data_IF_954626607254
#
_entry.id   IF_954626607254
#
_cell.length_a   1.000
_cell.length_b   1.000
_cell.length_c   1.000
_cell.angle_alpha   90.00
_cell.angle_beta   90.00
_cell.angle_gamma   90.00
#
_symmetry.space_group_name_H-M   'P 1'
#
loop_
_entity.id
_entity.type
_entity.pdbx_description
1 polymer ?
#
# COMPACT_ATOMS: atom_id res chain seq x y z
N UNK A 1 -0.75 4.49 -0.80
CA UNK A 1 0.61 4.05 -0.98
C UNK A 1 1.21 3.60 -0.22
N UNK A 2 1.67 2.63 0.42
CA UNK A 2 2.32 1.97 1.84
C UNK A 2 3.95 1.59 1.32
N UNK A 3 4.45 1.76 1.85
CA UNK A 3 6.14 1.89 1.88
C UNK A 3 6.68 0.92 3.27
N UNK A 4 7.86 0.28 2.42
CA UNK A 4 8.51 -0.68 3.71
C UNK A 4 10.13 -0.58 3.11
N UNK A 5 10.84 -1.48 4.08
CA UNK A 5 11.83 -1.11 3.86
C UNK A 5 12.42 -1.72 3.01
N UNK A 6 13.72 -1.35 2.13
CA UNK A 6 14.05 -1.93 1.16
C UNK A 6 14.47 -3.61 1.57
N UNK A 7 14.13 -4.76 0.64
CA UNK A 7 14.77 -6.48 0.65
C UNK A 7 13.41 -6.85 1.28
N UNK A 8 12.49 -6.03 2.03
CA UNK A 8 11.17 -6.69 2.29
C UNK A 8 10.33 -7.55 0.98
N UNK A 9 9.92 -8.80 1.06
CA UNK A 9 9.52 -9.49 -0.02
C UNK A 9 8.21 -8.79 0.65
N UNK A 10 7.58 -8.42 -1.09
CA UNK A 10 6.16 -7.44 -1.60
C UNK A 10 4.90 -8.74 -1.35
N UNK A 11 5.50 -9.43 -2.25
CA UNK A 11 4.39 -10.92 -2.23
C UNK A 11 3.75 -11.25 -0.64
N UNK A 12 5.07 -11.82 0.60
CA UNK A 12 4.30 -11.93 1.76
C UNK A 12 3.64 -10.85 2.37
N UNK A 13 3.48 -9.46 1.90
CA UNK A 13 3.30 -8.64 2.32
C UNK A 13 1.57 -8.24 2.08
N UNK A 14 1.12 -8.86 0.87
CA UNK A 14 0.09 -8.85 0.21
C UNK A 14 -1.37 -9.71 0.85
N UNK A 15 -0.85 -10.69 1.68
CA UNK A 15 -1.45 -11.67 2.69
C UNK A 15 -1.35 -10.91 3.85
N UNK A 16 -0.99 -10.11 4.25
CA UNK A 16 -1.36 -9.38 5.52
C UNK A 16 -2.71 -8.91 5.52
N UNK A 17 -2.80 -8.76 7.42
CA UNK A 17 -4.28 -8.32 7.46
C UNK A 17 -4.50 -6.63 7.05
N UNK A 18 -2.93 -6.08 7.09
CA UNK A 18 -3.25 -4.57 7.02
C UNK A 18 -2.98 -4.02 5.64
N UNK A 19 -2.74 -5.19 4.51
CA UNK A 19 -2.99 -4.77 3.10
C UNK A 19 -4.21 -5.04 2.58
N UNK A 20 -4.65 -6.15 2.88
CA UNK A 20 -6.15 -7.05 3.34
C UNK A 20 -7.38 -5.02 3.20
N UNK A 21 -7.05 -4.62 4.52
CA UNK A 21 -7.90 -3.52 5.00
C UNK A 21 -7.73 -2.42 4.54
N UNK A 22 -6.32 -1.80 3.52
CA UNK A 22 -6.03 -0.71 2.85
C UNK A 22 -7.22 -1.49 1.98
N UNK A 23 -7.05 -2.39 1.02
CA UNK A 23 -7.74 -2.63 -0.14
C UNK A 23 -9.42 -2.61 -0.42
N UNK A 24 -9.45 -2.78 1.11
CA UNK A 24 -11.01 -2.27 1.96
C UNK A 24 -11.54 -1.28 1.58
N UNK A 25 -10.73 -0.05 2.08
CA UNK A 25 -10.69 1.23 1.70
C UNK A 25 -10.61 1.53 0.67
N UNK A 26 -9.26 1.52 -0.55
CA UNK A 26 -9.18 2.07 -1.68
C UNK A 26 -8.60 1.06 -2.56
N UNK A 27 -9.09 0.22 -3.59
CA UNK A 27 -9.32 -1.33 -4.58
C UNK A 27 -8.01 -0.31 -5.35
N UNK A 28 -7.02 0.98 -5.12
CA UNK A 28 -5.92 1.08 -6.03
C UNK A 28 -5.31 1.60 -4.79
N UNK A 29 -4.11 0.51 -4.67
CA UNK A 29 -3.30 0.21 -3.63
C UNK A 29 -1.69 0.45 -4.60
N UNK A 30 -0.70 1.08 -4.11
CA UNK A 30 0.95 1.14 -4.74
C UNK A 30 1.27 0.19 -3.34
N UNK A 31 2.25 -0.69 -3.65
CA UNK A 31 2.99 -1.17 -2.95
C UNK A 31 4.74 -0.66 -2.90
N UNK A 32 5.72 -0.39 -2.61
CA UNK A 32 6.75 -0.41 -2.73
C UNK A 32 7.64 -0.88 -1.31
N UNK A 33 9.21 -0.89 -2.15
CA UNK A 33 9.97 -1.15 -1.04
C UNK A 33 11.63 0.19 -1.26
N UNK A 34 11.05 0.55 -2.49
CA UNK A 34 12.35 1.82 -3.10
C UNK A 34 13.00 0.62 -4.32
N UNK A 35 13.21 -0.73 -4.51
CA UNK A 35 13.43 -0.88 -5.31
C UNK A 35 12.36 -1.75 -5.83
N UNK A 36 11.66 -2.20 -5.50
CA UNK A 36 10.34 -2.84 -6.62
C UNK A 36 8.93 -1.99 -6.45
N UNK A 37 8.37 -1.92 -6.98
CA UNK A 37 7.20 -1.85 -7.02
C UNK A 37 5.93 -2.53 -7.70
N UNK A 38 4.68 -2.15 -6.86
CA UNK A 38 4.00 -2.83 -7.14
C UNK A 38 2.32 -2.56 -7.27
N UNK A 39 1.56 -2.42 -7.96
CA UNK A 39 0.23 -2.38 -7.86
C UNK A 39 -0.72 -3.42 -7.80
N UNK A 40 -1.36 -2.93 -6.55
CA UNK A 40 -2.05 -3.91 -6.23
C UNK A 40 -3.85 -3.13 -6.58
N UNK A 41 -4.44 -3.96 -7.33
CA UNK A 41 -5.97 -3.97 -7.21
C UNK A 41 -6.72 -5.34 -6.02
N UNK A 42 -8.24 -5.03 -6.55
CA UNK A 42 -8.83 -6.21 -6.34
C UNK A 42 -9.26 -6.70 -7.80
N UNK A 43 -9.96 -8.14 -7.51
CA UNK A 43 -10.09 -9.02 -8.20
C UNK A 43 -11.96 -9.42 -7.88
N UNK A 44 -12.58 -9.51 -9.04
CA UNK A 44 -14.15 -10.40 -8.63
C UNK A 44 -14.60 -11.14 -7.71
N UNK A 45 -13.17 -11.48 -6.48
CA UNK A 45 -13.94 -11.79 -5.73
C UNK A 45 -13.40 -10.98 -4.03
N UNK A 46 -13.14 -10.01 -4.40
CA UNK A 46 -12.35 -8.59 -3.77
C UNK A 46 -11.14 -9.42 -3.24
N UNK A 47 -10.31 -10.58 -3.65
CA UNK A 47 -8.82 -10.59 -3.12
C UNK A 47 -7.65 -9.83 -3.76
N UNK A 48 -6.70 -9.48 -3.14
CA UNK A 48 -5.53 -8.60 -3.43
C UNK A 48 -5.15 -9.23 -5.01
N UNK A 49 -5.21 -8.21 -6.19
CA UNK A 49 -4.66 -9.11 -7.65
C UNK A 49 -3.16 -8.16 -8.21
N UNK A 50 -2.51 -8.86 -8.11
CA UNK A 50 -1.21 -7.82 -8.37
C UNK A 50 -1.73 -7.03 -10.34
N UNK A 51 -1.70 -5.91 -10.43
CA UNK A 51 -1.91 -5.32 -11.64
C UNK A 51 -1.04 -5.18 -12.54
N UNK A 52 0.10 -4.72 -11.73
CA UNK A 52 2.01 -4.60 -12.58
C UNK A 52 2.70 -4.39 -11.83
N UNK A 53 3.90 -5.05 -11.77
CA UNK A 53 5.19 -4.69 -10.66
C UNK A 53 6.04 -4.02 -11.87
N UNK A 54 6.69 -3.65 -11.10
CA UNK A 54 8.33 -3.31 -11.79
C UNK A 54 9.59 -3.13 -10.46
N UNK A 55 10.45 -3.79 -11.34
CA UNK A 55 11.84 -3.78 -10.53
C UNK A 55 12.35 -2.61 -10.95
N UNK A 56 13.21 -1.50 -10.26
CA UNK A 56 14.26 -0.89 -10.10
C UNK A 56 15.26 -1.21 -10.78
N UNK A 57 16.03 -2.14 -9.27
CA UNK A 57 17.27 -2.83 -9.28
C UNK A 57 16.83 -4.32 -7.77
N UNK A 58 18.10 -4.85 -8.27
CA UNK A 58 18.13 -5.91 -6.97
C UNK A 58 18.88 -5.28 -6.12
N UNK A 59 18.55 -6.04 -4.87
CA UNK A 59 19.36 -5.84 -3.42
C UNK A 59 20.57 -6.06 -3.22
N UNK A 60 21.41 -7.08 -4.46
CA UNK A 60 22.53 -7.63 -4.89
C UNK A 60 23.15 -7.06 -5.63
N UNK A 61 22.66 -5.65 -6.40
CA UNK A 61 23.55 -4.94 -7.55
C UNK A 61 24.08 -3.65 -6.62
N UNK A 62 24.35 -3.42 -5.68
CA UNK A 62 24.65 -1.67 -5.13
C UNK A 62 26.00 -1.35 -5.72
N UNK A 63 26.63 -2.11 -5.51
CA UNK A 63 27.97 -1.71 -5.98
C UNK A 63 28.28 -1.11 -7.36
N UNK A 64 27.32 -1.43 -8.43
CA UNK A 64 27.49 -0.60 -9.67
C UNK A 64 26.57 0.71 -9.84
N UNK A 65 26.75 1.88 -10.55
CA UNK A 65 25.65 2.97 -10.42
C UNK A 65 24.25 2.62 -11.19
N UNK A 66 23.01 2.64 -10.83
CA UNK A 66 22.11 2.32 -11.34
C UNK A 66 21.94 2.91 -12.87
N UNK A 67 22.22 1.93 -14.15
CA UNK A 67 22.19 2.43 -14.95
C UNK A 67 20.66 2.73 -15.52
N UNK A 68 19.93 3.14 -15.62
CA UNK A 68 18.50 4.04 -16.20
C UNK A 68 18.26 2.81 -17.19
N UNK A 69 17.69 1.76 -17.18
CA UNK A 69 17.08 1.07 -18.42
C UNK A 69 16.28 2.26 -19.36
N UNK A 70 16.16 1.97 -20.62
CA UNK A 70 15.32 2.94 -21.29
C UNK A 70 14.09 2.90 -21.34
N UNK A 71 13.51 1.16 -21.04
CA UNK A 71 12.47 0.84 -20.96
C UNK A 71 11.93 0.74 -19.24
N UNK A 72 12.85 0.25 -18.32
CA UNK A 72 12.51 0.66 -17.09
C UNK A 72 11.94 2.03 -16.89
N UNK A 73 12.32 2.83 -17.31
CA UNK A 73 11.86 4.19 -17.02
C UNK A 73 10.78 4.83 -17.56
N UNK A 74 10.41 4.28 -18.65
CA UNK A 74 9.13 4.77 -19.58
C UNK A 74 7.80 3.28 -18.95
N UNK A 75 8.27 2.10 -18.42
CA UNK A 75 7.34 1.66 -17.32
C UNK A 75 7.08 1.91 -16.09
N UNK A 76 8.00 2.56 -15.44
CA UNK A 76 7.70 3.67 -14.91
C UNK A 76 6.85 4.47 -14.41
N UNK A 77 6.88 5.15 -15.78
CA UNK A 77 6.38 6.69 -16.19
C UNK A 77 4.70 6.37 -16.29
N UNK A 78 4.60 4.98 -17.35
CA UNK A 78 3.09 4.45 -17.46
C UNK A 78 2.46 3.68 -16.32
N UNK A 79 3.17 3.05 -15.20
CA UNK A 79 2.99 2.77 -14.12
C UNK A 79 2.50 3.99 -12.89
N UNK A 80 2.93 4.71 -13.37
CA UNK A 80 2.46 6.36 -11.58
C UNK A 80 1.16 6.94 -13.07
N UNK A 81 1.45 6.86 -14.28
CA UNK A 81 0.05 7.01 -14.97
C UNK A 81 -1.14 6.31 -15.06
N UNK A 82 -0.39 5.17 -14.90
CA UNK A 82 -2.09 4.05 -14.44
C UNK A 82 -2.79 4.17 -13.28
N UNK A 83 -1.69 4.76 -12.18
CA UNK A 83 -2.08 4.24 -10.69
C UNK A 83 -2.82 5.63 -10.44
N UNK A 84 -2.33 6.82 -10.86
CA UNK A 84 -2.64 8.13 -10.30
C UNK A 84 -3.95 8.35 -11.38
N UNK A 85 -4.34 7.66 -12.59
CA UNK A 85 -5.44 7.97 -13.54
C UNK A 85 -6.46 7.13 -13.54
N UNK A 86 -6.38 6.59 -12.09
CA UNK A 86 -7.59 6.04 -11.75
C UNK A 86 -8.81 6.27 -10.88
N UNK A 87 -9.69 6.49 -11.67
CA UNK A 87 -10.91 7.52 -11.34
C UNK A 87 -11.16 6.44 -9.78
N UNK A 88 -11.26 7.39 -9.18
CA UNK A 88 -12.14 7.18 -7.67
C UNK A 88 -13.31 7.03 -7.72
N UNK A 89 -14.63 6.51 -7.53
CA UNK A 89 -15.90 6.42 -7.46
C UNK A 89 -16.00 8.35 -7.01
N UNK A 90 -16.71 8.99 -8.05
CA UNK A 90 -16.86 10.27 -8.04
C UNK A 90 -17.75 10.73 -6.48
N UNK A 91 -17.13 11.35 -5.34
CA UNK A 91 -17.92 11.94 -3.97
C UNK A 91 -18.49 12.81 -4.69
N UNK A 92 -19.99 12.92 -5.19
CA UNK A 92 -20.57 14.20 -5.61
C UNK A 92 -21.68 14.52 -4.85
N UNK A 93 -22.06 14.13 -3.39
CA UNK A 93 -22.98 14.61 -2.42
C UNK A 93 -22.12 14.48 -0.93
N UNK A 94 -22.17 15.29 0.09
CA UNK A 94 -22.12 15.43 0.94
C UNK A 94 -22.00 14.62 2.32
N UNK A 95 -23.06 13.66 2.06
CA UNK A 95 -23.65 12.67 2.58
C UNK A 95 -22.77 11.32 2.12
N UNK A 96 -22.21 11.45 1.28
CA UNK A 96 -21.54 10.34 0.72
C UNK A 96 -19.98 10.17 1.13
N UNK A 97 -19.19 11.42 1.38
CA UNK A 97 -18.33 12.03 1.43
C UNK A 97 -18.11 11.94 3.30
N UNK A 98 -19.72 12.25 4.06
CA UNK A 98 -19.33 11.87 5.31
C UNK A 98 -19.50 10.39 5.35
N UNK A 99 -19.94 9.36 4.71
CA UNK A 99 -20.56 7.85 4.82
C UNK A 99 -18.79 7.58 4.31
N UNK A 100 -18.07 8.25 3.47
CA UNK A 100 -16.90 7.56 3.17
C UNK A 100 -15.83 8.02 4.43
N UNK A 101 -16.13 9.18 4.86
CA UNK A 101 -15.28 9.32 6.00
C UNK A 101 -15.71 8.59 7.75
N UNK A 102 -16.69 8.38 7.83
CA UNK A 102 -17.17 7.69 8.66
C UNK A 102 -16.61 6.32 8.72
N UNK A 103 -16.50 5.58 7.41
CA UNK A 103 -16.26 4.37 7.31
C UNK A 103 -14.51 4.39 7.71
N UNK A 104 -14.10 5.10 7.67
CA UNK A 104 -12.25 5.26 7.15
C UNK A 104 -12.25 5.43 8.47
N UNK A 105 -13.07 6.63 9.24
CA UNK A 105 -12.54 6.62 11.16
C UNK A 105 -12.89 5.69 11.80
N UNK A 106 -13.64 4.85 11.24
CA UNK A 106 -14.68 3.60 11.97
C UNK A 106 -13.46 2.14 12.06
N UNK A 107 -12.96 2.20 11.15
CA UNK A 107 -12.09 1.38 10.76
C UNK A 107 -10.72 1.62 11.26
N UNK A 108 -10.44 2.94 11.86
CA UNK A 108 -9.13 3.57 12.25
C UNK A 108 -9.40 3.49 14.16
N UNK A 109 -10.91 3.46 14.26
CA UNK A 109 -10.90 3.45 16.04
C UNK A 109 -10.99 2.27 16.47
N UNK A 110 -11.27 1.12 15.50
CA UNK A 110 -11.21 -0.51 15.92
C UNK A 110 -9.51 -0.78 16.30
N UNK A 111 -8.37 0.45 15.61
CA UNK A 111 -7.20 -0.03 15.51
C UNK A 111 -7.09 0.55 16.95
N UNK A 112 -7.40 1.51 17.57
CA UNK A 112 -7.09 2.18 18.86
C UNK A 112 -7.42 1.14 20.07
N UNK A 113 -8.46 0.37 20.09
CA UNK A 113 -9.06 -0.04 21.17
C UNK A 113 -8.43 -2.04 21.20
N UNK A 114 -7.44 -2.13 20.03
CA UNK A 114 -6.64 -3.12 20.39
C UNK A 114 -4.95 -3.40 20.95
N UNK A 115 -4.51 -1.92 21.17
CA UNK A 115 -3.35 -1.57 21.74
C UNK A 115 -3.41 -2.01 22.94
N UNK A 116 -3.41 -2.63 23.65
CA UNK A 116 -2.74 -3.61 25.19
C UNK A 116 -2.36 -2.49 25.90
N UNK A 117 -2.70 -1.63 26.65
CA UNK A 117 -2.61 -0.78 27.31
C UNK A 117 -1.29 -1.45 28.90
N UNK A 118 -0.27 -1.38 28.28
CA UNK A 118 1.12 -1.72 29.16
C UNK A 118 0.27 -1.15 30.48
N UNK A 119 0.53 -1.48 31.44
CA UNK A 119 0.14 -1.15 32.73
C UNK A 119 1.62 -0.97 32.98
N UNK A 120 2.00 0.48 33.11
CA UNK A 120 3.41 0.52 33.89
C UNK A 120 3.53 -0.01 35.46
N UNK A 121 3.90 -1.26 35.97
CA UNK A 121 4.25 -1.52 37.59
C UNK A 121 5.21 -1.68 37.60
N UNK A 122 5.78 -0.81 37.84
CA UNK A 122 7.36 -0.89 38.31
C UNK A 122 7.75 0.37 39.04
N UNK A 123 8.48 -0.24 39.73
CA UNK A 123 9.25 0.60 41.29
C UNK A 123 8.36 0.90 42.65
N UNK A 124 8.74 0.92 43.28
CA UNK A 124 8.85 0.29 44.72
C UNK A 124 10.16 -0.08 44.97
N UNK A 125 11.39 1.16 45.63
CA UNK A 125 12.60 0.89 46.49
C UNK A 125 11.77 1.25 47.59
#
# INVERSE_FOLDING_TARGET
MENKRAGTKLDELLKSDQILKYLELNPNLMLTDYLNFMWVGKDEENKPLIKKEISIASLDEPSKPLKPIPQTERDLIEFFRGFFNYEAAPITNAKDFANAFKRTHQVFKRRSSCIPKKRASFWHF
#
